data_IF_687767726771
#
_entry.id   IF_687767726771
#
_cell.length_a   1.000
_cell.length_b   1.000
_cell.length_c   1.000
_cell.angle_alpha   90.00
_cell.angle_beta   90.00
_cell.angle_gamma   90.00
#
_symmetry.space_group_name_H-M   'P 1'
#
loop_
_entity.id
_entity.type
_entity.pdbx_description
1 polymer ?
#
# COMPACT_ATOMS: atom_id res chain seq x y z
N UNK A 1 -10.00 12.43 5.59
CA UNK A 1 -10.84 11.64 4.88
C UNK A 1 -10.35 10.02 5.08
N UNK A 2 -10.85 9.02 5.34
CA UNK A 2 -10.67 8.00 6.12
C UNK A 2 -10.60 6.79 4.85
N UNK A 3 -9.52 5.75 5.28
CA UNK A 3 -9.91 4.98 4.57
C UNK A 3 -10.72 4.17 5.37
N UNK A 4 -12.08 4.00 5.29
CA UNK A 4 -13.25 4.28 6.18
C UNK A 4 -13.85 2.60 5.67
N UNK A 5 -13.67 1.85 6.90
CA UNK A 5 -14.47 0.80 6.97
C UNK A 5 -15.85 1.54 6.39
N UNK A 6 -16.16 0.20 5.82
CA UNK A 6 -17.94 0.24 5.11
C UNK A 6 -18.52 -0.44 6.70
N UNK A 7 -19.02 0.55 6.77
CA UNK A 7 -20.00 0.24 7.93
C UNK A 7 -21.47 0.38 7.73
N UNK A 8 -21.88 -0.77 6.81
CA UNK A 8 -23.50 -0.38 6.40
C UNK A 8 -23.94 -0.41 7.20
N UNK A 9 -24.84 0.06 7.53
CA UNK A 9 -26.20 0.28 9.23
C UNK A 9 -27.02 0.63 8.71
N UNK A 10 -27.95 -0.54 7.70
CA UNK A 10 -29.10 -0.24 7.44
C UNK A 10 -29.91 -1.16 9.02
N UNK A 11 -31.30 -0.24 8.83
CA UNK A 11 -31.77 -1.07 10.13
C UNK A 11 -32.27 -2.45 10.72
N UNK A 12 -31.68 -3.19 9.14
CA UNK A 12 -31.80 -4.69 9.53
C UNK A 12 -30.38 -5.46 8.93
N UNK A 13 -29.54 -4.57 8.92
CA UNK A 13 -27.68 -5.12 8.00
C UNK A 13 -26.57 -4.43 8.68
N UNK A 14 -26.00 -5.21 9.20
CA UNK A 14 -24.69 -4.38 9.81
C UNK A 14 -23.69 -5.05 9.22
N UNK A 15 -23.47 -5.03 8.09
CA UNK A 15 -21.77 -4.93 8.00
C UNK A 15 -20.54 -3.98 8.76
N UNK A 16 -20.00 -4.83 9.11
CA UNK A 16 -18.92 -3.79 9.39
C UNK A 16 -17.64 -4.28 9.29
N UNK A 17 -17.04 -3.20 8.27
CA UNK A 17 -15.48 -3.47 8.11
C UNK A 17 -14.65 -2.82 8.73
N UNK A 18 -14.74 -3.08 10.46
CA UNK A 18 -13.51 -2.35 11.01
C UNK A 18 -12.32 -2.70 10.58
N UNK A 19 -11.73 -1.57 10.63
CA UNK A 19 -10.08 -1.68 10.68
C UNK A 19 -9.59 -2.17 9.49
N UNK A 20 -9.91 -2.30 8.11
CA UNK A 20 -9.55 -2.98 7.00
C UNK A 20 -9.19 -2.50 5.82
N UNK A 21 -8.35 -2.55 4.73
CA UNK A 21 -7.67 -1.79 3.99
C UNK A 21 -8.00 -2.15 2.90
N UNK A 22 -9.01 -1.91 1.68
CA UNK A 22 -9.47 -2.30 0.77
C UNK A 22 -8.92 -1.62 -0.32
N UNK A 23 -8.09 -2.64 -1.42
CA UNK A 23 -7.20 -2.40 -2.37
C UNK A 23 -7.51 -2.62 -3.68
N UNK A 24 -7.14 -2.73 -4.90
CA UNK A 24 -7.52 -3.22 -5.87
C UNK A 24 -7.73 -4.62 -6.68
N UNK A 25 -8.75 -4.64 -7.00
CA UNK A 25 -8.90 -6.06 -7.76
C UNK A 25 -8.24 -6.94 -7.86
N UNK A 26 -9.09 -8.24 -7.46
CA UNK A 26 -7.73 -9.49 -7.52
C UNK A 26 -8.65 -10.34 -8.86
N UNK A 27 -9.27 -10.04 -9.69
CA UNK A 27 -10.03 -10.95 -10.49
C UNK A 27 -10.70 -10.10 -11.93
N UNK A 28 -12.08 -9.55 -11.02
CA UNK A 28 -13.20 -8.33 -11.74
C UNK A 28 -13.28 -7.14 -11.12
N UNK A 29 -13.58 -6.26 -12.05
CA UNK A 29 -14.12 -6.89 -13.68
C UNK A 29 -12.72 -6.86 -14.46
N UNK A 30 -11.75 -6.54 -13.74
CA UNK A 30 -10.19 -6.56 -14.56
C UNK A 30 -8.76 -6.58 -13.41
N UNK A 31 -8.47 -7.78 -13.40
CA UNK A 31 -7.51 -7.71 -12.37
C UNK A 31 -6.59 -6.49 -11.67
N UNK A 32 -6.17 -6.09 -10.96
CA UNK A 32 -5.36 -4.60 -10.15
C UNK A 32 -5.91 -3.14 -10.77
N UNK A 33 -7.24 -3.51 -11.30
CA UNK A 33 -7.88 -2.05 -11.01
C UNK A 33 -7.94 -1.08 -9.76
N UNK A 34 -7.73 -0.32 -10.14
CA UNK A 34 -7.39 1.09 -8.91
C UNK A 34 -7.38 1.94 -9.53
N UNK A 35 -8.37 3.21 -8.52
CA UNK A 35 -8.50 4.40 -8.69
C UNK A 35 -8.12 5.67 -7.89
N UNK A 36 -7.76 5.11 -7.01
CA UNK A 36 -7.29 6.50 -5.98
C UNK A 36 -5.77 5.53 -5.30
N UNK A 37 -5.02 6.81 -4.68
CA UNK A 37 -3.55 6.56 -4.01
C UNK A 37 -4.13 6.77 -2.57
N UNK A 38 -5.14 5.85 -1.86
CA UNK A 38 -5.01 5.73 -0.88
C UNK A 38 -4.28 4.22 0.15
N UNK A 39 -3.75 4.71 0.96
CA UNK A 39 -3.39 3.18 1.48
C UNK A 39 -2.24 2.72 1.16
N UNK A 40 -1.91 1.38 1.23
CA UNK A 40 -0.72 0.97 0.38
C UNK A 40 -0.59 1.45 -0.94
N UNK A 41 -1.23 1.17 -1.73
CA UNK A 41 -1.15 2.04 -3.20
C UNK A 41 -0.31 3.47 -3.21
N UNK A 42 -0.42 4.22 -2.06
CA UNK A 42 0.45 5.51 -2.63
C UNK A 42 1.60 5.54 -1.41
N UNK A 43 1.56 3.90 -0.95
CA UNK A 43 3.44 3.64 -0.98
C UNK A 43 3.80 3.01 -1.71
N UNK A 44 3.36 2.27 -2.75
CA UNK A 44 3.46 1.42 -3.92
C UNK A 44 4.10 2.69 -5.31
N UNK A 45 3.12 3.77 -5.36
CA UNK A 45 3.23 4.46 -6.34
C UNK A 45 4.33 5.56 -5.52
N UNK A 46 4.76 6.13 -4.41
CA UNK A 46 5.56 7.04 -3.89
C UNK A 46 7.08 6.46 -4.14
N UNK A 47 6.82 4.83 -3.42
CA UNK A 47 7.97 4.26 -3.99
C UNK A 47 8.96 4.39 -5.16
N UNK A 48 7.91 3.54 -5.77
CA UNK A 48 8.37 3.33 -7.42
C UNK A 48 8.81 4.60 -8.15
N UNK A 49 7.97 5.72 -7.39
CA UNK A 49 8.49 7.12 -8.26
C UNK A 49 9.72 7.36 -7.79
N UNK A 50 10.61 6.68 -6.69
CA UNK A 50 11.31 7.32 -6.02
C UNK A 50 11.38 8.18 -5.44
N UNK A 51 9.81 8.91 -4.69
CA UNK A 51 9.56 9.89 -4.02
C UNK A 51 9.33 9.87 -2.60
N UNK A 52 8.63 8.75 -2.30
CA UNK A 52 8.74 8.22 -0.89
C UNK A 52 9.68 6.77 -0.69
N UNK A 53 10.86 7.26 0.30
CA UNK A 53 11.92 6.72 0.77
C UNK A 53 12.19 5.84 1.81
N UNK A 54 11.32 6.44 3.04
CA UNK A 54 10.81 5.72 4.37
C UNK A 54 9.31 5.90 4.50
N UNK A 55 9.14 4.51 5.12
CA UNK A 55 7.69 4.80 5.70
C UNK A 55 8.20 4.35 7.06
N UNK A 56 7.23 4.38 8.36
CA UNK A 56 7.24 4.04 9.35
C UNK A 56 5.87 2.71 9.59
N UNK A 57 7.04 1.32 9.46
CA UNK A 57 5.96 0.14 9.43
C UNK A 57 6.83 -0.60 10.32
N UNK A 58 5.70 -1.16 11.25
CA UNK A 58 5.98 -2.94 11.64
C UNK A 58 6.31 -4.10 10.94
N UNK A 59 7.65 -4.28 10.03
CA UNK A 59 7.23 -5.42 9.47
C UNK A 59 7.05 -6.77 9.98
N UNK A 60 6.83 -6.93 11.08
CA UNK A 60 5.86 -8.35 11.59
C UNK A 60 4.50 -8.36 11.48
N UNK A 61 4.13 -6.96 11.60
CA UNK A 61 2.59 -6.87 11.59
C UNK A 61 2.31 -7.38 10.54
N UNK A 62 1.02 -7.74 10.82
CA UNK A 62 -0.13 -8.75 9.35
C UNK A 62 -0.48 -7.31 8.49
N UNK A 63 -0.64 -6.98 7.34
CA UNK A 63 -1.24 -5.96 6.23
C UNK A 63 -2.70 -6.23 6.30
N UNK A 64 -3.49 -5.78 7.09
CA UNK A 64 -4.92 -6.16 6.65
C UNK A 64 -5.56 -5.16 5.62
N UNK A 65 -5.48 -5.94 4.14
CA UNK A 65 -5.68 -6.06 2.91
C UNK A 65 -6.35 -6.81 2.32
N UNK A 66 -7.13 -6.47 1.75
CA UNK A 66 -8.66 -7.12 0.95
C UNK A 66 -8.87 -6.64 -0.42
N UNK A 67 -8.93 -7.56 -1.60
CA UNK A 67 -9.02 -6.99 -2.59
C UNK A 67 -10.43 -6.41 -2.45
N UNK A 68 -11.02 -5.25 -3.48
CA UNK A 68 -12.37 -4.77 -3.71
C UNK A 68 -13.32 -5.56 -4.11
N UNK A 69 -13.42 -6.02 -5.27
CA UNK A 69 -13.77 -7.42 -5.69
C UNK A 69 -14.46 -8.17 -5.20
N UNK A 70 -13.82 -8.85 -4.14
CA UNK A 70 -14.32 -9.87 -3.32
C UNK A 70 -14.76 -9.42 -2.23
N UNK A 71 -14.34 -7.89 -1.51
CA UNK A 71 -15.44 -7.33 -0.65
C UNK A 71 -16.73 -7.13 -1.09
N UNK A 72 -16.85 -6.82 -2.48
CA UNK A 72 -18.16 -6.44 -3.29
C UNK A 72 -18.62 -7.61 -3.19
N UNK A 73 -18.16 -8.62 -3.47
CA UNK A 73 -19.22 -10.19 -3.39
C UNK A 73 -19.44 -10.82 -2.13
N UNK A 74 -18.68 -10.43 -1.31
CA UNK A 74 -19.21 -11.02 0.06
C UNK A 74 -20.29 -10.75 0.53
N UNK A 75 -20.42 -8.63 -0.16
CA UNK A 75 -21.54 -7.64 0.49
C UNK A 75 -22.89 -8.52 -0.08
N UNK A 76 -22.71 -8.61 -1.36
CA UNK A 76 -23.67 -9.11 -1.70
C UNK A 76 -24.17 -10.55 -1.57
N UNK A 77 -23.45 -11.63 -1.37
CA UNK A 77 -23.94 -12.48 -0.75
C UNK A 77 -24.07 -12.86 0.79
N UNK A 78 -23.46 -11.49 1.56
CA UNK A 78 -24.36 -11.53 2.59
C UNK A 78 -25.80 -10.64 2.84
N UNK A 79 -26.11 -10.06 1.51
CA UNK A 79 -27.56 -9.81 1.40
C UNK A 79 -28.25 -11.10 0.70
N UNK A 80 -28.03 -11.50 0.31
CA UNK A 80 -28.73 -12.86 0.03
C UNK A 80 -28.79 -14.09 1.34
N UNK A 81 -27.88 -13.91 2.04
CA UNK A 81 -28.14 -14.84 3.34
C UNK A 81 -28.84 -14.08 4.30
N UNK A 82 -28.83 -13.31 4.66
CA UNK A 82 -29.93 -12.62 5.16
C UNK A 82 -31.49 -12.66 4.94
N UNK A 83 -31.60 -12.11 3.50
CA UNK A 83 -32.72 -12.50 2.85
C UNK A 83 -33.60 -14.12 2.98
N UNK A 84 -32.52 -14.80 2.79
CA UNK A 84 -32.67 -16.50 3.23
C UNK A 84 -32.90 -16.95 4.54
N UNK A 85 -32.32 -16.16 5.33
CA UNK A 85 -32.80 -16.02 6.75
C UNK A 85 -34.30 -16.00 7.27
N UNK A 86 -34.05 -14.20 6.77
CA UNK A 86 -35.79 -14.30 6.99
C UNK A 86 -36.96 -15.29 6.26
N UNK A 87 -36.38 -15.47 5.07
CA UNK A 87 -37.29 -16.33 4.46
C UNK A 87 -37.91 -18.04 5.13
N UNK A 88 -36.68 -18.46 6.01
CA UNK A 88 -36.69 -19.53 6.50
C UNK A 88 -36.94 -19.99 7.64
N UNK A 89 -36.52 -18.86 8.50
CA UNK A 89 -36.54 -19.02 9.81
C UNK A 89 -37.58 -18.59 10.34
N UNK A 90 -38.42 -19.50 11.43
CA UNK A 90 -39.84 -19.98 11.38
C UNK A 90 -39.73 -18.61 12.97
N UNK A 91 -38.74 -18.42 13.50
CA UNK A 91 -38.28 -17.47 14.57
C UNK A 91 -36.93 -16.47 14.36
N UNK A 92 -37.06 -15.60 14.16
CA UNK A 92 -36.05 -15.32 13.46
C UNK A 92 -34.43 -14.80 14.52
N UNK A 93 -33.44 -15.07 15.01
CA UNK A 93 -32.81 -14.63 16.27
C UNK A 93 -32.92 -13.42 15.72
N UNK A 94 -32.91 -12.89 17.70
CA UNK A 94 -33.03 -11.50 17.28
C UNK A 94 -31.43 -10.42 17.25
N UNK A 95 -30.50 -11.54 17.25
CA UNK A 95 -29.32 -10.66 17.28
C UNK A 95 -28.75 -10.58 15.92
N UNK A 96 -28.34 -9.32 15.13
CA UNK A 96 -28.65 -9.42 13.73
C UNK A 96 -26.58 -9.82 13.35
N UNK A 97 -26.85 -10.48 12.41
CA UNK A 97 -26.11 -11.13 12.22
C UNK A 97 -24.97 -9.83 11.53
N UNK A 98 -23.47 -10.17 12.04
CA UNK A 98 -22.44 -9.54 11.50
C UNK A 98 -21.39 -10.00 10.47
N UNK A 99 -21.19 -9.60 9.47
CA UNK A 99 -20.40 -10.51 8.64
C UNK A 99 -18.99 -9.14 8.25
N UNK A 100 -17.69 -9.99 8.95
CA UNK A 100 -16.54 -9.28 9.12
C UNK A 100 -15.80 -9.67 7.57
N UNK A 101 -15.64 -9.34 6.93
CA UNK A 101 -14.78 -9.13 5.97
C UNK A 101 -13.21 -8.88 5.76
N UNK A 102 -12.46 -9.87 6.45
CA UNK A 102 -10.65 -9.35 7.06
C UNK A 102 -9.57 -10.51 6.13
N UNK A 103 -8.73 -9.87 6.14
CA UNK A 103 -7.45 -10.67 5.87
C UNK A 103 -7.37 -12.59 6.68
N UNK A 104 -7.10 -13.93 6.34
CA UNK A 104 -7.21 -14.84 7.31
C UNK A 104 -6.04 -15.55 7.60
N UNK A 105 -5.79 -15.62 8.91
CA UNK A 105 -4.28 -15.49 9.38
C UNK A 105 -3.57 -16.37 8.92
N UNK A 106 -4.24 -17.72 7.92
CA UNK A 106 -3.46 -18.99 7.64
C UNK A 106 -3.22 -18.07 6.24
N UNK A 107 -3.56 -17.48 5.85
CA UNK A 107 -3.14 -16.65 4.54
C UNK A 107 -2.83 -15.25 4.38
N UNK A 108 -2.31 -15.01 5.17
CA UNK A 108 -1.82 -13.15 5.12
C UNK A 108 -0.79 -12.96 4.44
N UNK A 109 -0.69 -11.47 4.48
CA UNK A 109 0.81 -10.78 4.19
C UNK A 109 1.27 -10.08 5.42
N UNK A 110 2.62 -9.46 5.79
CA UNK A 110 3.01 -9.11 6.74
C UNK A 110 3.24 -7.79 5.98
N UNK A 111 3.58 -6.88 6.79
CA UNK A 111 4.10 -5.15 6.08
C UNK A 111 5.93 -5.29 6.00
N UNK A 112 6.45 -6.56 6.32
CA UNK A 112 7.73 -6.87 5.58
C UNK A 112 7.45 -7.60 4.55
N UNK A 113 6.60 -8.55 4.15
CA UNK A 113 6.14 -8.90 2.84
C UNK A 113 6.11 -8.18 2.21
N UNK A 114 4.82 -6.84 2.19
CA UNK A 114 4.72 -6.11 1.32
C UNK A 114 5.53 -5.23 0.72
N UNK A 115 6.29 -4.66 1.94
CA UNK A 115 7.64 -4.04 1.71
C UNK A 115 8.89 -4.92 0.41
N UNK A 116 9.03 -6.11 1.08
CA UNK A 116 9.66 -7.25 -0.20
C UNK A 116 9.56 -7.10 -1.77
N UNK A 117 8.03 -7.46 -1.73
CA UNK A 117 7.34 -7.46 -2.72
C UNK A 117 7.20 -6.15 -3.38
N UNK A 118 6.84 -5.18 -2.78
CA UNK A 118 7.32 -4.03 -3.20
C UNK A 118 8.43 -3.71 -3.91
N UNK A 119 9.93 -3.84 -3.26
CA UNK A 119 10.82 -3.55 -3.87
C UNK A 119 11.20 -4.69 -5.43
N UNK A 120 10.91 -5.71 -5.11
CA UNK A 120 10.68 -7.05 -6.05
C UNK A 120 10.17 -6.64 -7.41
N UNK A 121 8.34 -6.13 -7.71
CA UNK A 121 7.89 -5.64 -8.56
C UNK A 121 8.01 -4.27 -8.59
N UNK A 122 8.51 -3.41 -8.04
CA UNK A 122 9.19 -2.19 -8.48
C UNK A 122 10.35 -1.70 -9.19
N UNK A 123 11.55 -3.44 -8.95
CA UNK A 123 11.89 -3.20 -10.03
C UNK A 123 11.84 -4.03 -11.16
N UNK A 124 11.04 -4.82 -11.45
CA UNK A 124 10.73 -5.35 -12.85
C UNK A 124 9.58 -4.75 -13.47
N UNK A 125 9.22 -3.82 -12.65
CA UNK A 125 8.00 -2.80 -13.75
C UNK A 125 8.25 -0.91 -13.35
N UNK A 126 9.53 -0.96 -13.23
CA UNK A 126 9.64 0.68 -13.13
C UNK A 126 8.85 1.63 -14.11
N UNK A 127 8.49 3.02 -13.69
CA UNK A 127 7.81 3.53 -13.70
C UNK A 127 8.51 4.96 -15.12
N UNK A 128 8.21 5.21 -16.47
CA UNK A 128 8.73 6.79 -16.70
C UNK A 128 8.41 7.55 -16.07
N UNK A 129 7.86 7.61 -14.93
CA UNK A 129 7.72 9.16 -14.00
C UNK A 129 8.74 8.88 -13.03
N UNK A 130 9.33 7.86 -12.62
CA UNK A 130 10.56 7.89 -11.58
C UNK A 130 11.59 8.62 -11.87
N UNK A 131 11.42 9.40 -10.72
CA UNK A 131 12.42 10.86 -10.69
C UNK A 131 13.51 10.34 -9.73
N UNK A 132 13.59 9.27 -8.77
CA UNK A 132 14.63 8.80 -7.95
C UNK A 132 15.03 7.56 -8.04
N UNK A 133 16.23 5.72 -7.82
CA UNK A 133 15.76 4.90 -7.85
C UNK A 133 14.87 4.29 -6.91
N UNK A 134 14.32 3.89 -6.94
CA UNK A 134 13.88 2.36 -5.73
C UNK A 134 14.57 2.35 -4.70
N UNK A 135 14.76 2.98 -3.46
CA UNK A 135 15.33 3.12 -2.34
C UNK A 135 14.42 3.24 -0.74
N UNK A 136 13.75 2.77 -0.78
CA UNK A 136 12.65 2.48 -0.14
C UNK A 136 12.71 1.82 1.25
N UNK A 137 12.36 2.12 2.50
CA UNK A 137 12.91 1.17 3.65
C UNK A 137 11.80 1.58 4.45
N UNK A 138 11.16 0.51 5.59
CA UNK A 138 10.46 0.64 6.37
C UNK A 138 11.07 0.17 7.56
N UNK A 139 10.73 1.06 8.71
CA UNK A 139 11.48 1.34 10.10
C UNK A 139 10.53 1.35 11.07
N UNK A 140 10.02 0.37 12.23
CA UNK A 140 9.31 0.31 13.07
C UNK A 140 9.63 1.51 14.41
N UNK A 141 11.34 1.56 14.05
CA UNK A 141 11.68 2.85 15.16
C UNK A 141 11.54 4.32 14.76
N UNK A 142 10.63 5.27 15.61
CA UNK A 142 10.46 6.54 15.47
C UNK A 142 11.75 7.54 15.45
N UNK A 143 12.96 7.28 15.72
CA UNK A 143 13.72 8.08 15.82
C UNK A 143 14.37 7.96 14.49
N UNK A 144 14.68 6.52 14.23
CA UNK A 144 15.29 6.06 13.27
C UNK A 144 14.79 7.09 11.86
N UNK A 145 13.10 6.52 12.02
CA UNK A 145 12.06 7.02 11.05
C UNK A 145 12.38 8.92 10.82
N UNK A 146 12.40 9.79 11.85
CA UNK A 146 12.29 10.47 12.01
C UNK A 146 13.68 11.72 11.00
N UNK A 147 15.06 10.44 11.89
CA UNK A 147 16.20 10.66 10.71
C UNK A 147 16.85 10.69 9.64
N UNK A 148 15.82 9.36 9.19
CA UNK A 148 15.29 9.19 8.06
C UNK A 148 14.83 10.38 6.89
N UNK A 149 13.79 10.44 7.64
CA UNK A 149 12.76 11.82 7.20
C UNK A 149 13.46 13.10 6.47
N UNK A 150 14.78 13.51 7.84
CA UNK A 150 15.70 14.52 7.84
C UNK A 150 16.59 14.34 6.47
N UNK A 151 17.35 13.61 6.36
CA UNK A 151 18.16 12.68 5.24
C UNK A 151 17.54 12.60 4.16
N UNK A 152 16.67 11.87 3.80
CA UNK A 152 16.16 11.20 2.88
C UNK A 152 14.78 12.46 2.05
N UNK A 153 13.93 12.99 2.54
CA UNK A 153 13.57 14.06 1.88
C UNK A 153 13.46 15.17 2.12
N UNK A 154 13.82 15.57 3.39
CA UNK A 154 13.88 17.31 3.44
C UNK A 154 14.90 17.80 3.22
N UNK A 155 16.47 17.42 3.26
CA UNK A 155 17.44 17.94 3.18
C UNK A 155 17.72 17.51 1.25
N UNK A 156 17.28 16.77 0.92
CA UNK A 156 17.44 16.81 -0.84
C UNK A 156 16.38 17.83 -1.29
N UNK A 157 15.17 17.88 -0.97
CA UNK A 157 13.95 18.88 -1.38
C UNK A 157 15.13 20.33 -1.07
N UNK A 158 15.47 20.56 -0.12
CA UNK A 158 15.88 21.96 0.27
C UNK A 158 16.89 22.10 -0.72
N UNK A 159 17.76 21.51 -1.09
CA UNK A 159 19.02 21.43 -1.79
C UNK A 159 18.32 21.73 -3.49
N UNK A 160 17.37 20.99 -3.99
CA UNK A 160 16.77 20.74 -5.31
C UNK A 160 16.41 22.35 -4.85
N UNK A 161 15.41 22.71 -3.90
CA UNK A 161 14.07 23.92 -4.68
C UNK A 161 15.20 24.99 -3.92
N UNK A 162 16.42 25.49 -3.22
CA UNK A 162 17.69 26.44 -3.51
C UNK A 162 17.68 26.49 -4.80
N UNK A 163 18.76 25.43 -5.60
CA UNK A 163 19.01 24.94 -6.70
C UNK A 163 17.69 25.64 -7.78
N UNK A 164 16.51 25.43 -7.71
CA UNK A 164 15.41 25.53 -8.69
C UNK A 164 15.86 27.03 -8.57
N UNK A 165 15.47 28.11 -7.42
CA UNK A 165 15.16 29.19 -6.70
C UNK A 165 16.63 30.17 -7.76
N UNK A 166 17.54 29.53 -7.84
CA UNK A 166 19.07 30.12 -8.62
C UNK A 166 19.14 29.98 -9.66
N UNK A 167 18.48 29.04 -10.52
CA UNK A 167 18.33 29.04 -11.56
C UNK A 167 16.84 29.17 -12.58
N UNK A 168 16.25 30.06 -11.89
CA UNK A 168 15.06 31.04 -11.94
C UNK A 168 13.74 30.09 -12.19
N UNK A 169 13.70 28.76 -11.75
CA UNK A 169 12.51 28.10 -11.53
C UNK A 169 11.78 28.21 -10.41
N UNK A 170 10.61 27.68 -10.02
CA UNK A 170 9.55 27.94 -8.86
C UNK A 170 9.47 26.38 -8.30
N UNK A 171 10.42 26.76 -7.01
CA UNK A 171 10.63 25.26 -5.97
C UNK A 171 9.27 24.78 -5.75
N UNK A 172 9.05 23.39 -5.88
CA UNK A 172 8.12 22.54 -5.45
C UNK A 172 8.36 21.16 -4.29
N UNK A 173 9.36 20.82 -4.33
CA UNK A 173 9.69 19.62 -3.75
C UNK A 173 9.19 19.91 -2.32
N UNK A 174 9.68 20.86 -1.39
CA UNK A 174 9.41 20.94 0.10
C UNK A 174 7.51 20.79 -0.19
N UNK A 175 6.71 21.23 -0.90
CA UNK A 175 5.51 21.40 -1.00
C UNK A 175 4.84 20.02 -1.50
N UNK A 176 5.35 19.63 -2.26
CA UNK A 176 5.04 18.26 -2.38
C UNK A 176 5.40 17.08 -1.15
N UNK A 177 6.61 16.90 -0.60
CA UNK A 177 6.63 16.56 0.99
C UNK A 177 5.98 16.96 2.18
N UNK A 178 5.33 18.11 1.80
CA UNK A 178 4.14 18.35 2.75
C UNK A 178 2.93 17.32 2.87
N UNK A 179 3.14 16.96 1.76
CA UNK A 179 1.97 16.18 1.16
C UNK A 179 1.60 14.94 1.72
N UNK A 180 2.83 14.46 1.29
CA UNK A 180 3.44 12.89 1.63
C UNK A 180 3.82 12.83 3.39
N UNK A 181 4.32 13.52 4.04
CA UNK A 181 4.02 13.18 5.26
C UNK A 181 2.81 13.37 5.75
N UNK A 182 1.88 14.50 5.33
CA UNK A 182 0.31 14.09 5.74
C UNK A 182 0.02 12.63 5.52
N UNK A 183 0.67 12.07 4.15
CA UNK A 183 0.04 11.01 4.19
C UNK A 183 0.36 9.88 4.92
N UNK A 184 2.02 9.55 5.01
CA UNK A 184 2.58 9.01 6.29
C UNK A 184 2.13 8.58 7.33
N UNK A 185 1.64 10.13 7.94
CA UNK A 185 1.19 9.97 9.12
C UNK A 185 -0.20 9.51 9.29
N UNK A 186 -1.01 8.99 8.26
CA UNK A 186 -1.89 8.00 8.40
C UNK A 186 -1.92 7.07 8.28
N UNK A 187 -0.68 6.36 7.42
CA UNK A 187 -0.63 5.21 7.06
C UNK A 187 0.02 4.63 8.34
N UNK A 188 0.56 5.21 9.19
CA UNK A 188 1.65 5.26 10.42
C UNK A 188 0.72 3.86 11.27
N UNK A 189 -0.78 4.71 11.24
CA UNK A 189 -2.18 4.20 12.35
C UNK A 189 -2.13 2.82 11.53
N UNK A 190 -2.15 2.28 10.66
CA UNK A 190 -2.07 1.03 10.08
C UNK A 190 -1.01 0.28 9.64
N UNK A 191 -0.43 0.98 9.80
CA UNK A 191 1.23 -0.42 9.86
C UNK A 191 2.28 -0.31 11.17
N UNK A 192 1.50 0.01 11.71
CA UNK A 192 1.97 0.00 13.24
C UNK A 192 1.02 -0.68 14.65
N UNK A 193 0.01 -1.55 13.25
CA UNK A 193 -1.00 -1.93 14.66
C UNK A 193 -1.38 -2.93 13.36
N UNK A 194 -1.71 -4.52 14.55
CA UNK A 194 -2.33 -5.25 13.93
C UNK A 194 -4.30 -5.61 14.42
N UNK A 195 -5.02 -5.94 13.88
CA UNK A 195 -6.04 -6.34 14.02
C UNK A 195 -6.58 -7.67 13.89
N UNK A 196 -7.70 -8.03 14.70
CA UNK A 196 -7.90 -9.47 14.45
C UNK A 196 -9.21 -9.74 14.63
N UNK A 197 -9.87 -9.98 13.61
CA UNK A 197 -11.39 -9.93 13.36
C UNK A 197 -11.90 -11.29 13.57
N UNK A 198 -12.71 -11.80 13.96
CA UNK A 198 -13.78 -13.15 14.50
C UNK A 198 -15.06 -12.93 12.51
N UNK A 199 -14.21 -13.94 11.58
CA UNK A 199 -15.07 -14.03 10.58
C UNK A 199 -15.70 -15.26 10.30
N UNK A 200 -16.31 -15.51 11.69
CA UNK A 200 -17.36 -16.74 11.34
C UNK A 200 -18.94 -16.38 10.77
N UNK A 201 -19.20 -15.63 10.50
CA UNK A 201 -20.65 -15.61 10.05
C UNK A 201 -20.18 -15.95 8.19
N UNK A 202 -18.96 -14.93 7.86
CA UNK A 202 -18.58 -14.97 6.49
C UNK A 202 -17.97 -16.19 5.67
N UNK A 203 -17.33 -17.03 7.12
CA UNK A 203 -17.08 -18.12 6.45
C UNK A 203 -18.24 -19.18 6.45
N UNK A 204 -18.97 -18.78 7.21
CA UNK A 204 -20.54 -19.84 7.25
C UNK A 204 -20.81 -19.37 6.16
N UNK A 205 -21.01 -17.73 5.41
CA UNK A 205 -21.56 -17.82 4.46
C UNK A 205 -21.36 -18.40 3.36
N UNK A 206 -19.93 -18.33 3.20
CA UNK A 206 -19.19 -19.46 1.95
C UNK A 206 -19.31 -20.44 1.71
N UNK A 207 -19.95 -21.25 2.69
CA UNK A 207 -20.20 -22.62 2.72
C UNK A 207 -21.59 -23.36 2.57
N UNK A 208 -22.56 -21.72 2.33
CA UNK A 208 -24.00 -22.35 2.15
C UNK A 208 -24.37 -21.85 0.92
N UNK A 209 -23.27 -21.25 0.12
CA UNK A 209 -23.27 -20.89 -0.91
C UNK A 209 -22.79 -22.24 -2.03
N UNK A 210 -23.48 -22.45 -3.26
CA UNK A 210 -23.12 -23.46 -4.69
C UNK A 210 -22.27 -23.52 -4.87
N UNK A 211 -21.46 -24.63 -5.28
CA UNK A 211 -20.64 -24.66 -6.20
C UNK A 211 -20.41 -23.61 -7.44
N UNK A 212 -21.31 -23.19 -8.07
CA UNK A 212 -21.75 -22.04 -9.20
C UNK A 212 -21.76 -20.65 -8.32
N UNK A 213 -22.55 -20.32 -7.28
CA UNK A 213 -22.75 -18.94 -7.11
C UNK A 213 -21.08 -18.85 -5.88
N UNK A 214 -20.02 -20.06 -5.83
CA UNK A 214 -18.97 -19.30 -5.22
C UNK A 214 -17.71 -18.74 -6.20
N UNK A 215 -18.56 -19.57 -7.73
CA UNK A 215 -17.40 -19.00 -8.92
C UNK A 215 -17.52 -17.67 -8.90
N UNK A 216 -19.06 -17.49 -8.91
CA UNK A 216 -19.72 -16.32 -9.76
C UNK A 216 -19.45 -15.10 -8.17
N UNK A 217 -19.38 -15.31 -7.24
CA UNK A 217 -19.61 -14.82 -6.15
C UNK A 217 -18.02 -14.45 -5.46
N UNK A 218 -17.03 -14.93 -5.80
CA UNK A 218 -15.63 -15.27 -5.12
C UNK A 218 -15.48 -14.38 -4.23
N UNK A 219 -14.91 -14.63 -2.45
CA UNK A 219 -14.55 -13.98 -1.68
C UNK A 219 -13.71 -14.80 -0.59
N UNK A 220 -13.33 -15.86 -0.73
CA UNK A 220 -12.89 -16.66 0.07
C UNK A 220 -10.72 -16.20 -0.01
N UNK A 221 -10.81 -15.80 0.82
CA UNK A 221 -9.55 -14.99 1.54
C UNK A 221 -8.31 -16.22 1.13
N UNK A 222 -9.23 -17.46 2.15
CA UNK A 222 -8.16 -18.37 1.78
C UNK A 222 -7.57 -19.00 0.55
N UNK A 223 -7.83 -18.61 -0.37
CA UNK A 223 -7.52 -18.76 -1.41
C UNK A 223 -7.07 -18.21 -2.96
N UNK A 224 -6.29 -16.69 -1.97
CA UNK A 224 -5.65 -15.70 -2.64
C UNK A 224 -4.05 -16.39 -2.93
N UNK A 225 -4.18 -15.98 -4.08
CA UNK A 225 -2.32 -16.32 -4.41
C UNK A 225 -1.94 -14.61 -4.58
N UNK A 226 -1.19 -14.50 -2.53
CA UNK A 226 -0.52 -13.16 -3.11
C UNK A 226 0.35 -12.69 -3.94
N UNK A 227 1.35 -13.37 -4.38
CA UNK A 227 1.91 -12.94 -5.30
C UNK A 227 1.74 -12.19 -6.70
N UNK A 228 0.85 -13.43 -7.07
CA UNK A 228 -0.05 -12.89 -8.16
C UNK A 228 -1.29 -11.64 -8.35
N UNK A 229 -1.73 -11.53 -7.05
CA UNK A 229 -2.44 -10.39 -6.58
C UNK A 229 -1.59 -9.43 -6.54
N UNK A 230 -0.42 -9.46 -5.65
CA UNK A 230 0.24 -7.57 -5.59
C UNK A 230 1.05 -7.62 -7.47
N UNK A 231 1.75 -8.55 -8.35
CA UNK A 231 2.09 -8.24 -9.26
C UNK A 231 0.88 -7.32 -10.47
N UNK A 232 -0.29 -7.92 -10.30
CA UNK A 232 -1.38 -7.68 -10.60
C UNK A 232 -1.73 -5.80 -10.46
N UNK A 233 -1.43 -6.07 -9.23
CA UNK A 233 -1.91 -4.55 -8.33
C UNK A 233 -0.36 -3.67 -8.41
N UNK A 234 0.82 -3.86 -9.04
CA UNK A 234 1.65 -3.20 -9.29
C UNK A 234 1.47 -2.54 -10.87
N UNK A 235 1.50 -3.73 -11.32
CA UNK A 235 0.77 -2.95 -12.86
C UNK A 235 -0.14 -2.10 -12.97
N UNK A 236 -1.30 -2.41 -11.89
CA UNK A 236 -2.32 -1.75 -12.31
C UNK A 236 -2.12 -0.15 -11.69
N UNK A 237 -1.46 0.04 -10.39
CA UNK A 237 -1.00 1.34 -10.07
C UNK A 237 0.06 1.97 -11.20
N UNK A 238 0.70 1.24 -11.72
CA UNK A 238 1.27 2.00 -13.13
C UNK A 238 0.79 2.40 -14.14
N UNK A 239 -0.32 1.35 -14.80
CA UNK A 239 -1.58 1.83 -15.88
C UNK A 239 -2.30 3.00 -15.75
N UNK A 240 -3.29 2.94 -14.63
CA UNK A 240 -4.01 3.07 -14.12
C UNK A 240 -3.78 4.46 -13.15
N UNK A 241 -3.01 5.08 -12.29
CA UNK A 241 -2.74 5.79 -11.39
C UNK A 241 -1.54 6.63 -12.29
N UNK A 242 -0.75 5.92 -12.52
CA UNK A 242 0.60 6.61 -13.27
C UNK A 242 0.44 6.90 -14.47
N UNK A 243 -0.42 6.55 -14.89
CA UNK A 243 -0.77 6.51 -16.53
C UNK A 243 0.59 6.47 -17.54
N UNK A 244 0.67 5.24 -17.32
CA UNK A 244 2.60 5.00 -17.60
C UNK A 244 1.93 3.52 -18.60
N UNK A 245 1.75 3.30 -19.61
CA UNK A 245 1.44 2.36 -19.90
C UNK A 245 2.18 0.54 -20.27
N UNK A 246 2.15 -0.57 -20.38
CA UNK A 246 3.04 -1.85 -19.82
C UNK A 246 4.33 -1.83 -21.09
N UNK A 247 3.86 -1.36 -22.13
CA UNK A 247 4.63 -0.53 -22.96
C UNK A 247 5.93 -0.02 -23.34
N UNK A 248 6.02 0.24 -22.08
CA UNK A 248 7.09 1.57 -21.84
C UNK A 248 7.77 1.26 -20.88
N UNK A 249 7.47 -0.10 -20.49
CA UNK A 249 8.42 -1.15 -19.63
C UNK A 249 9.89 -1.07 -20.17
N UNK A 250 10.31 -1.63 -20.82
CA UNK A 250 11.60 -1.33 -21.99
C UNK A 250 12.30 -0.26 -21.51
N UNK A 251 11.35 0.89 -21.91
CA UNK A 251 12.38 2.70 -21.55
C UNK A 251 12.40 2.84 -20.50
N UNK A 252 11.77 1.73 -19.62
CA UNK A 252 11.73 2.82 -18.05
C UNK A 252 12.45 1.96 -17.48
N UNK A 253 12.86 0.53 -17.55
CA UNK A 253 14.29 0.04 -17.13
C UNK A 253 15.85 0.54 -17.59
N UNK A 254 15.72 0.94 -18.82
CA UNK A 254 16.87 1.75 -19.25
C UNK A 254 16.75 3.15 -18.27
N UNK A 255 15.93 3.84 -18.05
CA UNK A 255 15.70 4.80 -16.94
C UNK A 255 15.70 4.51 -15.82
N UNK A 256 15.38 3.43 -15.30
CA UNK A 256 15.69 3.47 -14.20
C UNK A 256 17.66 2.42 -13.98
N UNK A 257 18.02 1.99 -14.75
CA UNK A 257 19.40 1.63 -14.81
C UNK A 257 20.00 2.77 -14.73
N UNK A 258 19.81 4.00 -15.32
CA UNK A 258 20.79 5.43 -15.23
C UNK A 258 20.24 6.51 -13.84
N UNK A 259 18.64 5.62 -13.42
CA UNK A 259 18.67 6.45 -11.91
C UNK A 259 19.29 5.54 -10.85
N UNK A 260 19.94 3.90 -11.29
CA UNK A 260 20.43 2.99 -10.09
C UNK A 260 22.02 3.65 -9.95
N UNK A 261 22.64 4.37 -11.09
CA UNK A 261 23.91 4.59 -11.22
C UNK A 261 24.06 5.92 -10.71
N UNK A 262 23.49 7.26 -11.00
CA UNK A 262 22.99 8.79 -10.14
C UNK A 262 22.86 8.06 -8.52
N UNK A 263 22.34 7.09 -8.25
CA UNK A 263 21.79 7.00 -7.24
C UNK A 263 23.48 6.64 -6.01
N UNK A 264 23.88 5.27 -7.09
CA UNK A 264 25.29 4.90 -6.31
C UNK A 264 26.08 5.78 -6.38
N UNK A 265 26.17 7.17 -7.12
CA UNK A 265 27.18 8.41 -7.27
C UNK A 265 27.02 9.42 -6.33
N UNK A 266 25.78 9.51 -5.81
CA UNK A 266 25.00 10.29 -4.91
C UNK A 266 25.52 9.62 -3.23
N UNK A 267 25.25 8.29 -2.92
CA UNK A 267 25.53 7.35 -1.87
C UNK A 267 27.29 7.67 -2.07
N UNK A 268 28.00 7.48 -2.85
CA UNK A 268 30.01 7.97 -2.86
C UNK A 268 30.04 9.15 -2.33
N UNK A 269 29.00 10.00 -3.07
CA UNK A 269 29.46 11.64 -2.96
C UNK A 269 29.13 12.38 -1.64
N UNK A 270 28.34 11.45 -1.15
CA UNK A 270 27.57 12.00 0.72
C UNK A 270 28.90 11.27 1.55
N UNK A 271 29.29 9.82 0.69
CA UNK A 271 30.33 9.40 2.10
C UNK A 271 31.70 9.96 2.01
N UNK A 272 32.20 10.67 0.72
CA UNK A 272 33.24 11.47 0.90
C UNK A 272 33.07 12.96 1.26
N UNK A 273 31.58 13.15 1.55
CA UNK A 273 31.81 14.42 2.17
C UNK A 273 31.69 14.03 3.72
N UNK A 274 31.21 12.59 4.30
CA UNK A 274 31.01 12.47 5.75
C UNK A 274 32.52 12.49 5.94
N UNK A 275 33.76 11.65 5.41
CA UNK A 275 34.66 11.58 5.17
C UNK A 275 35.25 12.98 5.36
N UNK A 276 34.91 14.15 4.54
CA UNK A 276 36.50 14.91 4.73
C UNK A 276 35.26 15.59 5.99
N UNK A 277 34.48 15.74 6.20
CA UNK A 277 34.01 16.42 7.57
C UNK A 277 34.08 16.18 9.11
N UNK A 278 34.44 14.38 9.09
CA UNK A 278 35.02 13.63 10.20
C UNK A 278 36.83 14.20 10.20
N UNK A 279 37.33 14.13 8.76
CA UNK A 279 38.88 14.27 8.80
C UNK A 279 39.08 16.12 9.57
N UNK A 280 38.25 16.79 9.05
CA UNK A 280 38.17 18.15 9.47
C UNK A 280 37.70 18.62 11.47
N UNK A 281 37.29 17.63 11.45
CA UNK A 281 36.87 17.85 13.36
C UNK A 281 37.77 17.33 13.79
N UNK A 282 38.30 16.00 13.44
CA UNK A 282 39.69 15.84 14.04
C UNK A 282 40.55 16.63 14.03
N UNK A 283 40.69 16.97 12.74
CA UNK A 283 42.71 18.07 12.60
C UNK A 283 42.27 19.51 13.46
N UNK A 284 40.72 19.50 13.94
CA UNK A 284 40.49 20.94 15.29
C UNK A 284 40.56 20.48 16.48
N UNK A 285 40.54 19.17 17.02
CA UNK A 285 40.32 18.41 18.37
C UNK A 285 41.96 18.15 18.38
N UNK A 286 42.46 17.64 17.60
CA UNK A 286 44.37 17.77 17.45
C UNK A 286 45.22 18.78 17.56
#
# INVERSE_FOLDING_TARGET
>A
MCCGGFVCKCRNFSTTATELIVIATYQEPVPGWIDNFYGPTGVIAGAGTGVLRTLRADPTKVANMVPVDLCVNGIISSAWDIAERFRTEILPDPEIPIYNFCTEPNNCITWGDFTHTTIKFGSMYPTMKAIWYLCYASNPNIVLHYLSIIFLHYAPAVVCDIIAVLIGRKPRLLRSYKKIHRFMDVIEYFSMREWQFKMDNMNGLWRKLSTADQKLFFFDMRQINWDYFLEQYFCGIRRYLLNDPMETVPQAVVRWNRLYWVHQATKVIVLLLLYKLIMSVWGMLS
#
